data_IF_621015474041
#
_entry.id   IF_621015474041
#
_cell.length_a   1.000
_cell.length_b   1.000
_cell.length_c   1.000
_cell.angle_alpha   90.00
_cell.angle_beta   90.00
_cell.angle_gamma   90.00
#
_symmetry.space_group_name_H-M   'P 1'
#
loop_
_entity.id
_entity.type
_entity.pdbx_description
1 polymer ?
2 non-polymer ?
3 non-polymer ?
4 water ?
#
# COMPACT_ATOMS: atom_id res chain seq x y z
N UNK A 11 17.71 6.49 -7.75
CA UNK A 11 18.08 6.59 -6.23
C UNK A 11 17.72 5.26 -5.52
N UNK A 12 18.59 4.83 -4.61
CA UNK A 12 18.23 3.69 -3.80
C UNK A 12 18.19 4.17 -2.32
N UNK A 13 17.04 4.05 -1.65
CA UNK A 13 16.97 4.37 -0.22
C UNK A 13 17.38 3.16 0.59
N UNK A 14 18.44 3.31 1.40
CA UNK A 14 19.10 2.14 2.05
C UNK A 14 19.20 2.37 3.54
N UNK A 15 18.76 1.35 4.26
CA UNK A 15 18.73 1.32 5.72
C UNK A 15 19.12 -0.07 6.12
N UNK A 16 19.80 -0.21 7.28
CA UNK A 16 20.26 -1.54 7.66
C UNK A 16 19.03 -2.38 7.86
N UNK A 17 19.11 -3.63 7.46
CA UNK A 17 17.97 -4.52 7.69
C UNK A 17 17.98 -4.92 9.14
N UNK A 18 16.79 -5.27 9.59
CA UNK A 18 16.62 -5.86 10.90
C UNK A 18 15.67 -7.06 10.72
N UNK A 19 15.28 -7.67 11.87
CA UNK A 19 14.38 -8.84 11.87
C UNK A 19 13.13 -8.46 11.08
N UNK A 20 12.82 -9.24 10.03
CA UNK A 20 11.65 -8.97 9.21
C UNK A 20 11.12 -10.30 8.59
N UNK A 21 9.92 -10.28 7.98
CA UNK A 21 9.34 -11.48 7.47
C UNK A 21 9.97 -12.01 6.16
N UNK A 22 10.05 -13.34 6.00
CA UNK A 22 10.52 -13.83 4.71
C UNK A 22 9.70 -13.35 3.52
N UNK A 23 10.36 -13.14 2.39
CA UNK A 23 9.60 -12.64 1.17
C UNK A 23 8.55 -13.61 0.67
N UNK A 24 8.75 -14.94 0.79
CA UNK A 24 7.75 -15.89 0.20
C UNK A 24 7.76 -15.76 -1.29
N UNK A 25 6.60 -15.98 -1.90
CA UNK A 25 6.43 -15.94 -3.36
C UNK A 25 5.16 -15.11 -3.69
N UNK A 26 5.27 -14.37 -4.78
CA UNK A 26 4.16 -13.47 -5.19
C UNK A 26 2.89 -14.24 -5.25
N UNK A 27 1.83 -13.80 -4.55
CA UNK A 27 0.57 -14.58 -4.41
C UNK A 27 -0.56 -13.55 -4.44
N UNK A 28 -1.55 -13.77 -5.30
CA UNK A 28 -2.81 -13.00 -5.25
C UNK A 28 -4.05 -13.93 -5.24
N UNK A 29 -5.00 -13.71 -4.40
CA UNK A 29 -5.04 -12.61 -3.39
C UNK A 29 -3.91 -12.74 -2.42
N UNK A 30 -3.38 -11.60 -1.99
CA UNK A 30 -2.34 -11.67 -0.95
C UNK A 30 -3.05 -11.67 0.41
N UNK A 31 -2.89 -12.78 1.18
CA UNK A 31 -3.55 -12.90 2.46
C UNK A 31 -2.51 -13.10 3.61
N UNK A 32 -1.26 -13.32 3.29
CA UNK A 32 -0.20 -13.39 4.34
C UNK A 32 -0.36 -14.52 5.30
N UNK A 33 -1.21 -15.51 4.94
CA UNK A 33 -1.51 -16.58 5.94
C UNK A 33 -0.40 -17.59 6.16
N UNK A 34 0.63 -17.58 5.31
CA UNK A 34 1.78 -18.46 5.42
C UNK A 34 2.90 -17.76 6.21
N UNK A 35 2.58 -16.59 6.74
CA UNK A 35 3.55 -15.81 7.53
C UNK A 35 4.76 -15.36 6.72
N UNK A 36 4.56 -15.22 5.39
CA UNK A 36 5.55 -14.64 4.49
C UNK A 36 4.86 -13.36 3.89
N UNK A 37 5.74 -12.56 3.31
CA UNK A 37 5.24 -11.32 2.62
C UNK A 37 4.62 -11.59 1.30
N UNK A 38 4.54 -12.85 0.90
CA UNK A 38 3.89 -13.20 -0.40
C UNK A 38 4.35 -12.31 -1.55
N UNK A 39 5.67 -12.06 -1.62
CA UNK A 39 6.27 -11.34 -2.72
C UNK A 39 6.34 -9.80 -2.54
N UNK A 40 5.74 -9.25 -1.49
CA UNK A 40 5.69 -7.77 -1.31
C UNK A 40 6.99 -7.34 -0.65
N UNK A 41 7.52 -6.23 -1.14
CA UNK A 41 8.77 -5.65 -0.63
C UNK A 41 8.80 -4.18 -0.88
N UNK A 42 9.65 -3.46 -0.16
CA UNK A 42 9.74 -2.02 -0.47
C UNK A 42 10.29 -1.83 -1.88
N UNK A 43 9.76 -0.79 -2.57
CA UNK A 43 10.45 -0.39 -3.79
C UNK A 43 11.81 0.18 -3.36
N UNK A 44 12.77 0.08 -4.29
CA UNK A 44 14.09 0.73 -3.99
C UNK A 44 13.99 2.18 -3.68
N UNK A 45 12.97 2.91 -4.14
CA UNK A 45 12.90 4.32 -3.93
C UNK A 45 11.94 4.62 -2.79
N UNK A 46 11.42 3.61 -2.07
CA UNK A 46 10.46 3.90 -0.97
C UNK A 46 11.24 4.74 0.11
N UNK A 47 10.53 5.81 0.55
CA UNK A 47 11.16 6.66 1.60
C UNK A 47 11.16 5.93 2.96
N UNK A 48 10.38 4.84 3.11
CA UNK A 48 10.30 4.04 4.30
C UNK A 48 10.97 2.66 3.94
N UNK A 49 11.98 2.29 4.74
CA UNK A 49 12.75 1.04 4.50
C UNK A 49 12.87 0.19 5.75
N UNK A 50 11.97 0.44 6.68
CA UNK A 50 11.98 -0.28 7.93
C UNK A 50 11.33 -1.66 7.86
N UNK A 51 11.38 -2.39 8.98
CA UNK A 51 11.04 -3.82 8.83
C UNK A 51 9.59 -4.04 8.34
N UNK A 52 9.44 -4.93 7.38
CA UNK A 52 8.10 -5.48 7.03
C UNK A 52 7.88 -6.80 7.71
N UNK A 53 6.87 -6.87 8.53
CA UNK A 53 6.59 -8.09 9.30
C UNK A 53 5.17 -8.55 9.05
N UNK A 54 4.89 -9.79 9.41
CA UNK A 54 3.45 -10.25 9.40
C UNK A 54 2.93 -10.18 10.83
N UNK A 55 1.88 -9.44 11.01
CA UNK A 55 1.30 -9.21 12.33
C UNK A 55 -0.20 -9.55 12.23
N UNK A 56 -0.84 -9.81 13.36
CA UNK A 56 -2.29 -9.89 13.30
C UNK A 56 -2.99 -8.56 13.20
N UNK A 57 -3.95 -8.46 12.27
CA UNK A 57 -4.80 -7.26 12.24
C UNK A 57 -6.21 -7.80 12.02
N UNK A 58 -7.09 -7.44 12.98
CA UNK A 58 -8.51 -7.80 12.87
C UNK A 58 -8.63 -9.33 12.69
N UNK A 59 -7.82 -10.03 13.49
CA UNK A 59 -7.89 -11.48 13.57
C UNK A 59 -7.45 -12.22 12.32
N UNK A 60 -6.60 -11.57 11.51
CA UNK A 60 -6.00 -12.25 10.34
C UNK A 60 -4.54 -11.78 10.20
N UNK A 61 -3.66 -12.58 9.64
CA UNK A 61 -2.25 -12.22 9.41
C UNK A 61 -2.23 -11.11 8.34
N UNK A 62 -1.44 -10.07 8.58
CA UNK A 62 -1.42 -8.91 7.63
C UNK A 62 0.04 -8.50 7.49
N UNK A 63 0.46 -7.98 6.33
CA UNK A 63 1.80 -7.34 6.24
C UNK A 63 1.72 -5.98 6.91
N UNK A 64 2.83 -5.61 7.59
CA UNK A 64 2.75 -4.43 8.47
C UNK A 64 4.11 -3.73 8.51
N UNK A 65 4.04 -2.44 8.76
CA UNK A 65 5.24 -1.62 9.02
C UNK A 65 4.85 -0.44 9.88
N UNK A 66 5.89 0.18 10.49
CA UNK A 66 5.73 1.40 11.27
C UNK A 66 6.26 2.58 10.50
N UNK A 67 5.57 3.71 10.65
CA UNK A 67 6.01 4.91 10.04
C UNK A 67 5.72 6.13 10.87
N UNK A 68 6.75 6.96 11.09
CA UNK A 68 6.61 8.24 11.73
C UNK A 68 7.05 9.27 10.70
N UNK A 69 6.11 9.93 10.04
CA UNK A 69 6.51 10.84 9.00
C UNK A 69 7.22 12.06 9.55
N UNK A 70 8.11 12.63 8.79
CA UNK A 70 8.83 13.82 9.32
C UNK A 70 7.93 14.97 9.62
N UNK A 71 8.26 15.76 10.66
CA UNK A 71 7.54 17.04 10.90
C UNK A 71 7.80 18.08 9.87
N UNK A 72 8.96 18.08 9.27
CA UNK A 72 9.33 18.99 8.18
C UNK A 72 9.07 18.23 6.88
N UNK A 73 8.06 18.69 6.12
CA UNK A 73 7.55 17.84 4.99
C UNK A 73 8.43 18.11 3.80
N UNK A 74 8.96 17.06 3.19
CA UNK A 74 9.69 17.23 1.91
C UNK A 74 8.84 17.85 0.83
N UNK A 75 9.51 18.47 -0.14
CA UNK A 75 8.73 19.11 -1.21
C UNK A 75 8.13 18.06 -2.14
N UNK A 76 8.85 16.93 -2.41
CA UNK A 76 8.26 15.83 -3.23
C UNK A 76 7.32 15.02 -2.31
N UNK A 77 6.05 14.95 -2.65
CA UNK A 77 5.05 14.35 -1.74
C UNK A 77 5.15 12.82 -1.61
N UNK A 78 6.00 12.15 -2.36
CA UNK A 78 6.25 10.73 -2.16
C UNK A 78 7.61 10.47 -1.46
N UNK A 79 8.43 11.54 -1.29
CA UNK A 79 9.77 11.30 -0.69
C UNK A 79 9.74 10.51 0.63
N UNK A 80 8.76 10.81 1.51
CA UNK A 80 8.68 10.11 2.79
C UNK A 80 7.76 8.91 2.82
N UNK A 81 7.15 8.60 1.70
CA UNK A 81 6.06 7.62 1.69
C UNK A 81 6.49 6.17 1.67
N UNK A 82 5.83 5.34 2.48
CA UNK A 82 5.89 3.90 2.24
C UNK A 82 5.47 3.61 0.80
N UNK A 83 6.30 2.91 0.03
CA UNK A 83 5.99 2.55 -1.34
C UNK A 83 6.26 1.03 -1.41
N UNK A 84 5.20 0.21 -1.31
CA UNK A 84 5.42 -1.22 -1.25
C UNK A 84 4.99 -1.83 -2.57
N UNK A 85 5.71 -2.89 -2.99
CA UNK A 85 5.45 -3.38 -4.38
C UNK A 85 5.50 -4.85 -4.43
N UNK A 86 4.63 -5.38 -5.30
CA UNK A 86 4.59 -6.85 -5.59
C UNK A 86 5.27 -7.04 -6.90
N UNK A 87 6.56 -7.44 -6.82
CA UNK A 87 7.32 -7.51 -8.08
C UNK A 87 7.15 -8.85 -8.77
N UNK A 88 7.09 -8.71 -10.11
CA UNK A 88 7.06 -9.95 -10.98
C UNK A 88 5.95 -10.90 -10.67
N UNK A 89 4.79 -10.36 -10.29
CA UNK A 89 3.56 -11.17 -10.24
C UNK A 89 3.01 -11.49 -11.59
N UNK A 90 3.14 -10.61 -12.56
CA UNK A 90 2.75 -10.88 -13.98
C UNK A 90 1.30 -11.37 -14.05
N UNK A 91 0.39 -10.57 -13.52
CA UNK A 91 -1.02 -10.93 -13.52
C UNK A 91 -1.81 -10.07 -14.52
N UNK A 92 -3.10 -10.31 -14.66
CA UNK A 92 -3.98 -9.40 -15.48
C UNK A 92 -5.25 -9.23 -14.69
N UNK A 93 -5.97 -8.19 -15.04
CA UNK A 93 -7.21 -7.94 -14.31
C UNK A 93 -8.34 -8.84 -14.78
N UNK A 94 -8.25 -9.32 -16.00
CA UNK A 94 -9.38 -10.09 -16.52
C UNK A 94 -10.65 -9.25 -16.56
N UNK A 95 -11.73 -9.92 -16.07
CA UNK A 95 -13.00 -9.26 -16.03
C UNK A 95 -13.19 -8.34 -14.81
N UNK A 96 -12.19 -8.32 -13.94
CA UNK A 96 -12.28 -7.48 -12.68
C UNK A 96 -12.21 -6.00 -12.95
N UNK A 97 -13.18 -5.24 -12.45
CA UNK A 97 -13.18 -3.78 -12.59
C UNK A 97 -12.31 -3.10 -11.55
N UNK A 98 -12.10 -3.77 -10.42
CA UNK A 98 -11.36 -3.12 -9.27
C UNK A 98 -10.20 -3.91 -8.76
N UNK A 99 -9.23 -3.17 -8.21
CA UNK A 99 -8.32 -3.78 -7.19
C UNK A 99 -8.71 -3.22 -5.83
N UNK A 100 -8.72 -4.12 -4.83
CA UNK A 100 -9.16 -3.66 -3.51
C UNK A 100 -8.27 -4.30 -2.45
N UNK A 101 -8.20 -3.73 -1.24
CA UNK A 101 -7.48 -4.40 -0.17
C UNK A 101 -7.98 -3.81 1.14
N UNK A 102 -7.75 -4.59 2.19
CA UNK A 102 -7.93 -4.02 3.55
C UNK A 102 -6.65 -3.27 3.97
N UNK A 103 -6.90 -2.09 4.50
CA UNK A 103 -5.82 -1.20 5.02
C UNK A 103 -6.19 -0.81 6.41
N UNK A 104 -5.22 -1.00 7.34
CA UNK A 104 -5.53 -0.71 8.76
C UNK A 104 -4.51 0.26 9.28
N UNK A 105 -5.00 1.18 10.16
CA UNK A 105 -4.09 2.08 10.87
C UNK A 105 -4.15 1.81 12.37
N UNK A 106 -2.98 1.79 13.03
CA UNK A 106 -2.97 1.85 14.52
C UNK A 106 -2.15 3.08 14.88
N UNK A 107 -2.77 4.27 14.94
CA UNK A 107 -1.95 5.47 15.17
C UNK A 107 -1.47 5.56 16.62
N UNK A 108 -0.26 6.08 16.76
CA UNK A 108 0.12 6.67 18.09
C UNK A 108 -0.14 8.19 18.07
N UNK A 109 -0.23 8.79 16.88
CA UNK A 109 -0.55 10.18 16.66
C UNK A 109 -1.26 10.28 15.33
N UNK A 110 -2.43 10.92 15.37
CA UNK A 110 -3.18 11.18 14.16
C UNK A 110 -4.26 12.18 14.46
N UNK A 111 -4.09 13.39 13.98
CA UNK A 111 -5.13 14.44 14.25
C UNK A 111 -5.33 15.46 13.14
N UNK A 112 -4.45 15.56 12.15
CA UNK A 112 -4.56 16.57 11.16
C UNK A 112 -3.93 16.15 9.84
N UNK A 113 -4.32 16.84 8.77
CA UNK A 113 -3.87 16.50 7.39
C UNK A 113 -4.45 15.14 7.03
N UNK A 114 -3.79 14.46 6.08
CA UNK A 114 -4.43 13.27 5.54
C UNK A 114 -3.37 12.33 5.02
N UNK A 115 -3.79 11.11 4.79
CA UNK A 115 -2.95 10.12 4.03
C UNK A 115 -3.55 10.00 2.66
N UNK A 116 -2.73 9.96 1.65
CA UNK A 116 -3.30 9.70 0.29
C UNK A 116 -2.70 8.42 -0.22
N UNK A 117 -3.59 7.50 -0.56
CA UNK A 117 -3.14 6.15 -0.93
C UNK A 117 -3.27 6.06 -2.44
N UNK A 118 -2.15 5.75 -3.13
CA UNK A 118 -2.16 5.63 -4.63
C UNK A 118 -1.86 4.16 -4.95
N UNK A 119 -2.38 3.79 -6.14
CA UNK A 119 -2.15 2.43 -6.76
C UNK A 119 -1.55 2.58 -8.14
N UNK A 120 -0.49 1.83 -8.38
CA UNK A 120 0.07 1.79 -9.73
C UNK A 120 0.52 0.39 -10.07
N UNK A 121 0.78 0.24 -11.38
CA UNK A 121 1.22 -1.06 -11.86
C UNK A 121 2.38 -0.78 -12.83
N UNK A 122 3.10 -1.87 -13.13
CA UNK A 122 4.16 -1.80 -14.16
C UNK A 122 3.81 -2.74 -15.35
N UNK A 123 3.13 -2.20 -16.33
CA UNK A 123 2.78 -3.07 -17.50
C UNK A 123 3.88 -2.90 -18.58
N UNK A 124 4.53 -4.00 -18.97
CA UNK A 124 5.58 -3.86 -20.00
C UNK A 124 5.03 -3.28 -21.31
N UNK A 125 3.70 -3.35 -21.53
CA UNK A 125 3.13 -2.79 -22.81
C UNK A 125 2.94 -1.28 -22.74
N UNK A 126 2.97 -0.70 -21.52
CA UNK A 126 2.66 0.70 -21.29
C UNK A 126 3.79 1.38 -20.57
N UNK A 127 5.02 1.06 -20.96
CA UNK A 127 6.13 1.88 -20.43
C UNK A 127 6.46 1.57 -18.99
N UNK A 128 5.98 0.43 -18.52
CA UNK A 128 6.27 -0.03 -17.16
C UNK A 128 5.71 0.89 -16.07
N UNK A 129 4.65 1.67 -16.40
CA UNK A 129 3.97 2.44 -15.37
C UNK A 129 2.60 2.72 -15.83
N UNK A 130 1.64 2.47 -14.94
CA UNK A 130 0.25 2.91 -15.20
C UNK A 130 -0.30 3.17 -13.80
N UNK A 131 -0.88 4.34 -13.60
CA UNK A 131 -1.28 4.69 -12.24
C UNK A 131 -2.76 4.95 -12.22
N UNK A 132 -3.40 4.34 -11.23
CA UNK A 132 -4.88 4.59 -11.04
C UNK A 132 -5.13 6.05 -10.74
N UNK A 133 -6.11 6.62 -11.42
CA UNK A 133 -6.47 8.05 -11.23
C UNK A 133 -7.04 8.30 -9.81
N UNK A 134 -7.69 7.31 -9.30
CA UNK A 134 -8.49 7.45 -8.07
C UNK A 134 -7.69 7.41 -6.78
N UNK A 135 -6.78 8.34 -6.58
CA UNK A 135 -6.08 8.36 -5.28
C UNK A 135 -7.15 8.48 -4.17
N UNK A 136 -6.90 7.83 -3.05
CA UNK A 136 -7.89 7.81 -1.96
C UNK A 136 -7.32 8.61 -0.79
N UNK A 137 -8.09 9.62 -0.38
CA UNK A 137 -7.61 10.47 0.71
C UNK A 137 -8.31 10.15 2.03
N UNK A 138 -7.51 9.98 3.08
CA UNK A 138 -8.04 9.64 4.41
C UNK A 138 -7.68 10.81 5.34
N UNK A 139 -8.67 11.71 5.64
CA UNK A 139 -8.29 12.85 6.56
C UNK A 139 -8.17 12.26 7.97
N UNK A 140 -7.13 12.69 8.69
CA UNK A 140 -6.91 12.09 9.95
C UNK A 140 -7.86 12.60 11.05
N UNK A 141 -8.41 13.79 10.81
CA UNK A 141 -9.45 14.33 11.74
C UNK A 141 -10.71 13.45 11.66
N UNK A 142 -10.91 12.70 10.58
CA UNK A 142 -12.10 11.81 10.46
C UNK A 142 -12.01 10.60 11.43
N UNK A 143 -10.80 10.26 11.89
CA UNK A 143 -10.61 8.93 12.50
C UNK A 143 -11.33 8.79 13.81
N UNK A 144 -11.29 9.86 14.59
CA UNK A 144 -11.88 9.92 15.96
C UNK A 144 -13.29 9.40 15.99
N UNK A 145 -14.01 9.58 14.87
CA UNK A 145 -15.45 9.29 14.73
C UNK A 145 -15.68 7.92 14.13
N UNK A 146 -14.64 7.21 13.75
CA UNK A 146 -14.75 5.84 13.31
C UNK A 146 -14.62 4.88 14.48
N UNK A 147 -15.38 3.81 14.46
CA UNK A 147 -15.25 2.73 15.43
C UNK A 147 -14.08 1.89 15.08
N UNK A 148 -13.24 1.58 16.06
CA UNK A 148 -12.11 0.66 15.91
C UNK A 148 -12.50 -0.83 15.93
N UNK A 149 -11.69 -1.68 15.31
CA UNK A 149 -11.85 -3.10 15.43
C UNK A 149 -11.64 -3.45 16.94
N UNK A 150 -11.94 -4.68 17.31
CA UNK A 150 -11.76 -5.12 18.71
C UNK A 150 -10.31 -5.10 19.08
N UNK A 151 -9.42 -5.39 18.13
CA UNK A 151 -8.00 -5.22 18.40
C UNK A 151 -7.45 -3.78 18.25
N UNK A 152 -8.35 -2.79 18.12
CA UNK A 152 -8.02 -1.35 18.18
C UNK A 152 -7.41 -0.68 16.95
N UNK A 153 -7.84 -1.20 15.80
CA UNK A 153 -7.33 -0.68 14.50
C UNK A 153 -8.45 0.06 13.82
N UNK A 154 -8.06 1.00 12.93
CA UNK A 154 -9.05 1.62 12.02
C UNK A 154 -9.02 0.81 10.72
N UNK A 155 -10.17 0.29 10.30
CA UNK A 155 -10.24 -0.58 9.12
C UNK A 155 -10.83 0.11 7.90
N UNK A 156 -10.04 0.18 6.85
CA UNK A 156 -10.49 0.69 5.54
C UNK A 156 -10.42 -0.41 4.53
N UNK A 157 -11.42 -0.44 3.65
CA UNK A 157 -11.33 -1.33 2.46
C UNK A 157 -11.22 -0.35 1.31
N UNK A 158 -10.05 -0.30 0.67
CA UNK A 158 -9.79 0.72 -0.34
C UNK A 158 -10.08 0.09 -1.70
N UNK A 159 -10.74 0.83 -2.58
CA UNK A 159 -11.05 0.26 -3.92
C UNK A 159 -10.53 1.28 -4.99
N UNK A 160 -10.01 0.68 -6.07
CA UNK A 160 -9.59 1.47 -7.26
C UNK A 160 -10.23 0.96 -8.50
N UNK A 161 -10.91 1.84 -9.19
CA UNK A 161 -11.58 1.54 -10.48
C UNK A 161 -10.49 1.54 -11.55
N UNK A 162 -10.27 0.32 -12.09
CA UNK A 162 -9.16 0.08 -12.99
C UNK A 162 -9.48 0.59 -14.42
N UNK A 163 -10.70 1.11 -14.61
CA UNK A 163 -11.01 1.79 -15.86
C UNK A 163 -10.65 3.28 -15.77
N UNK A 164 -10.16 3.73 -14.60
CA UNK A 164 -9.77 5.15 -14.46
C UNK A 164 -8.26 5.16 -14.22
N UNK A 165 -7.49 5.38 -15.26
CA UNK A 165 -6.01 5.32 -15.25
C UNK A 165 -5.48 6.61 -15.85
N UNK A 166 -4.32 7.07 -15.33
CA UNK A 166 -3.77 8.33 -15.82
C UNK A 166 -3.09 8.22 -17.18
N UNK A 167 -2.91 9.39 -17.79
CA UNK A 167 -1.92 9.51 -18.94
C UNK A 167 -2.52 8.81 -20.20
N UNK A 168 -3.86 8.61 -20.27
CA UNK A 168 -4.55 7.91 -21.38
C UNK A 168 -4.22 6.42 -21.52
N UNK A 169 -3.62 5.85 -20.49
CA UNK A 169 -3.26 4.43 -20.55
C UNK A 169 -4.49 3.58 -20.19
N UNK A 170 -4.59 2.41 -20.81
CA UNK A 170 -5.73 1.54 -20.65
C UNK A 170 -5.26 0.17 -20.20
N UNK A 171 -5.81 -0.27 -19.06
CA UNK A 171 -5.55 -1.63 -18.64
C UNK A 171 -6.62 -2.51 -19.26
N UNK A 172 -6.25 -3.15 -20.36
CA UNK A 172 -7.15 -4.17 -21.01
C UNK A 172 -7.26 -5.40 -20.12
N UNK A 173 -8.31 -6.18 -20.37
CA UNK A 173 -8.46 -7.44 -19.66
C UNK A 173 -7.21 -8.30 -19.61
N UNK A 174 -6.45 -8.29 -20.73
CA UNK A 174 -5.24 -9.09 -20.83
C UNK A 174 -3.95 -8.26 -20.82
N UNK A 175 -4.00 -7.03 -20.35
CA UNK A 175 -2.75 -6.30 -20.11
C UNK A 175 -1.94 -6.91 -19.00
N UNK A 176 -0.73 -7.38 -19.31
CA UNK A 176 0.12 -7.95 -18.27
C UNK A 176 0.58 -6.87 -17.32
N UNK A 177 0.38 -7.17 -16.00
CA UNK A 177 0.79 -6.25 -14.93
C UNK A 177 1.98 -6.90 -14.24
N UNK A 178 3.20 -6.47 -14.57
CA UNK A 178 4.37 -7.13 -14.00
C UNK A 178 4.44 -6.93 -12.46
N UNK A 179 4.30 -5.65 -12.05
CA UNK A 179 4.33 -5.31 -10.63
C UNK A 179 3.06 -4.61 -10.28
N UNK A 180 2.75 -4.62 -8.95
CA UNK A 180 1.71 -3.78 -8.40
C UNK A 180 2.41 -2.92 -7.28
N UNK A 181 2.06 -1.63 -7.22
CA UNK A 181 2.65 -0.73 -6.22
C UNK A 181 1.54 -0.03 -5.46
N UNK A 182 1.73 0.05 -4.12
CA UNK A 182 0.83 0.84 -3.26
C UNK A 182 1.67 1.88 -2.54
N UNK A 183 1.26 3.13 -2.62
CA UNK A 183 2.05 4.27 -1.94
C UNK A 183 1.12 4.92 -0.94
N UNK A 184 1.56 5.09 0.31
CA UNK A 184 0.76 5.82 1.36
C UNK A 184 1.49 7.12 1.63
N UNK A 185 1.00 8.18 0.97
CA UNK A 185 1.69 9.49 1.04
C UNK A 185 1.15 10.33 2.17
N UNK A 186 2.09 11.12 2.75
CA UNK A 186 1.69 12.00 3.87
C UNK A 186 1.33 13.36 3.29
N UNK A 187 0.05 13.68 3.43
CA UNK A 187 -0.41 15.01 2.99
C UNK A 187 -0.51 15.96 4.14
N UNK A 188 0.59 16.62 4.57
CA UNK A 188 0.56 17.60 5.61
C UNK A 188 0.00 17.01 6.92
N UNK A 189 0.28 15.74 7.24
CA UNK A 189 -0.32 15.11 8.40
C UNK A 189 0.60 15.08 9.55
N UNK A 190 0.07 14.64 10.68
CA UNK A 190 0.89 14.32 11.86
C UNK A 190 0.93 12.82 12.14
N UNK A 191 0.73 11.94 11.11
CA UNK A 191 0.65 10.58 11.43
C UNK A 191 1.96 9.95 11.95
N UNK A 192 1.80 9.13 12.99
CA UNK A 192 2.81 8.14 13.45
C UNK A 192 2.10 6.95 13.94
N UNK A 193 2.68 5.78 13.64
CA UNK A 193 2.08 4.56 14.09
C UNK A 193 2.26 3.38 13.12
N UNK A 194 1.38 2.42 13.21
CA UNK A 194 1.54 1.18 12.46
C UNK A 194 0.48 1.14 11.36
N UNK A 195 0.92 0.64 10.22
CA UNK A 195 0.05 0.41 9.03
C UNK A 195 0.04 -1.06 8.70
N UNK A 196 -1.05 -1.52 8.09
CA UNK A 196 -1.17 -2.93 7.77
C UNK A 196 -1.96 -3.05 6.47
N UNK A 197 -1.63 -4.07 5.69
CA UNK A 197 -2.48 -4.40 4.45
C UNK A 197 -2.86 -5.89 4.58
N UNK A 198 -4.06 -6.24 4.07
CA UNK A 198 -4.43 -7.64 3.93
C UNK A 198 -5.39 -7.76 2.76
N UNK A 199 -5.55 -9.01 2.32
CA UNK A 199 -6.53 -9.38 1.29
C UNK A 199 -6.44 -8.50 0.08
N UNK A 200 -5.23 -8.40 -0.45
CA UNK A 200 -5.01 -7.55 -1.64
C UNK A 200 -5.48 -8.43 -2.81
N UNK A 201 -6.46 -7.94 -3.56
CA UNK A 201 -7.12 -8.77 -4.60
C UNK A 201 -7.75 -7.93 -5.66
N UNK A 202 -8.03 -8.57 -6.82
CA UNK A 202 -8.90 -7.95 -7.79
C UNK A 202 -10.34 -8.37 -7.49
N UNK A 203 -11.30 -7.56 -7.86
CA UNK A 203 -12.72 -8.01 -7.72
C UNK A 203 -13.51 -7.26 -8.73
#
# INVERSE_FOLDING_TARGET
MRGSHHHHHHRAVVEAPVEHAPIGKATLPSTFEDSTRQGWAWDATSGVQSALTIKDANESKAISWEVKYPEVKPVDGWASAPRIMLGNVNTTRGNNKYLTFDFYLKPTQASKGSLTISLAFAPPSLGFWAQATGDVNIPLSSLSKMKKTTDGLYHFQVKYDLDKINDGKVLTANTVLRDITIVVADGNSDFAGTMYLDNIRFE
#
